data_IF_276089908823
#
_entry.id   IF_276089908823
#
_cell.length_a   1.000
_cell.length_b   1.000
_cell.length_c   1.000
_cell.angle_alpha   90.00
_cell.angle_beta   90.00
_cell.angle_gamma   90.00
#
_symmetry.space_group_name_H-M   'P 1'
#
loop_
_entity.id
_entity.type
_entity.pdbx_description
1 polymer ?
#
# COMPACT_ATOMS: atom_id res chain seq x y z
N UNK A 1 56.49 -1.05 19.29
CA UNK A 1 56.93 -1.77 18.13
C UNK A 1 54.59 -0.94 17.11
N UNK A 2 54.97 -0.47 16.49
CA UNK A 2 53.98 -0.16 15.74
C UNK A 2 53.33 -0.89 15.16
N UNK A 3 51.77 -1.60 15.27
CA UNK A 3 51.50 -2.70 14.69
C UNK A 3 50.70 -2.06 12.48
N UNK A 4 50.86 -3.25 12.12
CA UNK A 4 50.13 -2.45 10.68
C UNK A 4 48.96 -3.18 10.50
N UNK A 5 48.27 -2.04 10.06
CA UNK A 5 46.83 -2.68 9.74
C UNK A 5 46.62 -3.94 8.46
N UNK A 6 47.43 -3.46 7.85
CA UNK A 6 47.93 -4.80 6.92
C UNK A 6 49.34 -5.00 6.19
N UNK A 7 49.62 -5.71 5.41
CA UNK A 7 50.82 -6.95 5.29
C UNK A 7 51.05 -7.13 3.94
N UNK A 8 49.75 -6.99 2.67
CA UNK A 8 49.79 -6.97 1.37
C UNK A 8 48.55 -5.68 0.92
N UNK A 9 48.84 -5.97 -0.62
CA UNK A 9 48.17 -5.11 -1.22
C UNK A 9 46.77 -5.36 -1.31
N UNK A 10 45.75 -6.60 -1.08
CA UNK A 10 44.93 -7.38 -1.30
C UNK A 10 44.03 -7.05 0.31
N UNK A 11 44.76 -7.25 1.10
CA UNK A 11 44.19 -6.70 2.54
C UNK A 11 44.43 -5.15 2.35
N UNK A 12 45.07 -4.51 2.78
CA UNK A 12 45.02 -3.19 2.09
C UNK A 12 43.47 -2.60 1.56
N UNK A 13 43.39 -3.18 0.39
CA UNK A 13 42.39 -3.04 -0.48
C UNK A 13 41.13 -3.61 0.09
N UNK A 14 41.11 -4.39 0.72
CA UNK A 14 39.98 -5.16 1.63
C UNK A 14 39.78 -3.80 2.41
N UNK A 15 40.31 -3.70 3.89
CA UNK A 15 40.18 -2.43 4.93
C UNK A 15 39.92 -1.18 4.18
N UNK A 16 40.03 -1.07 2.16
CA UNK A 16 39.55 0.27 2.02
C UNK A 16 38.33 0.18 1.81
N UNK A 17 37.94 -0.78 1.04
CA UNK A 17 36.33 -1.03 1.24
C UNK A 17 35.83 -1.13 2.50
N UNK A 18 35.86 -1.92 3.38
CA UNK A 18 35.64 -1.97 5.14
C UNK A 18 35.55 -0.37 5.47
N UNK A 19 36.53 0.41 5.10
CA UNK A 19 36.24 2.19 5.80
C UNK A 19 35.32 2.60 4.76
N UNK A 20 35.06 2.41 3.63
CA UNK A 20 33.93 3.49 3.00
C UNK A 20 32.47 2.36 3.12
N UNK A 21 32.47 1.41 3.48
CA UNK A 21 30.88 0.90 3.75
C UNK A 21 31.05 1.28 5.60
N UNK A 22 31.92 1.54 6.52
CA UNK A 22 31.63 1.95 7.56
C UNK A 22 31.13 3.51 7.44
N UNK A 23 32.00 4.25 6.49
CA UNK A 23 31.46 5.55 6.30
C UNK A 23 30.19 5.41 6.14
N UNK A 24 29.54 5.40 4.64
CA UNK A 24 28.32 5.45 4.32
C UNK A 24 27.58 4.65 5.36
N UNK A 25 27.20 3.85 6.21
CA UNK A 25 26.61 3.58 7.29
C UNK A 25 26.87 4.67 8.78
N UNK A 26 27.47 5.28 8.73
CA UNK A 26 27.85 6.52 9.70
C UNK A 26 27.31 8.03 9.16
N UNK A 27 27.33 7.90 7.76
CA UNK A 27 26.97 9.07 7.01
C UNK A 27 25.54 8.69 7.03
N UNK A 28 24.13 7.79 6.95
CA UNK A 28 23.65 7.87 6.44
C UNK A 28 22.74 7.26 8.07
N UNK A 29 23.12 6.81 9.65
CA UNK A 29 23.05 7.27 9.94
C UNK A 29 22.62 8.65 10.83
N UNK A 30 23.80 9.59 10.48
CA UNK A 30 23.69 11.15 10.74
C UNK A 30 22.66 11.55 10.03
N UNK A 31 22.62 11.49 8.51
CA UNK A 31 21.41 11.91 7.97
C UNK A 31 19.95 11.66 8.22
N UNK A 32 19.59 10.49 8.52
CA UNK A 32 18.55 9.98 9.03
C UNK A 32 18.01 10.63 10.47
N UNK A 33 19.23 11.00 11.62
CA UNK A 33 18.99 11.98 12.57
C UNK A 33 18.75 13.66 12.19
N UNK A 34 19.62 13.91 11.39
CA UNK A 34 19.01 14.99 11.04
C UNK A 34 17.99 15.32 10.29
N UNK A 35 17.24 14.46 9.95
CA UNK A 35 16.11 14.76 9.34
C UNK A 35 14.77 14.56 10.16
N UNK A 36 15.18 13.81 11.39
CA UNK A 36 14.03 13.47 12.26
C UNK A 36 14.43 14.68 13.09
N UNK A 37 15.11 15.45 13.07
CA UNK A 37 15.43 16.69 14.28
C UNK A 37 15.06 18.24 13.26
N UNK A 38 14.82 17.56 12.26
CA UNK A 38 14.16 18.54 11.13
C UNK A 38 15.31 19.99 10.75
N UNK A 39 16.30 19.11 10.78
CA UNK A 39 17.75 20.27 10.16
C UNK A 39 17.74 20.14 8.79
N UNK A 40 17.31 19.16 8.10
CA UNK A 40 17.24 18.89 6.24
C UNK A 40 15.77 19.02 6.16
N UNK A 41 15.67 19.47 4.86
CA UNK A 41 14.56 19.37 4.10
C UNK A 41 14.29 17.98 3.57
N UNK A 42 12.87 17.33 3.65
CA UNK A 42 12.67 15.85 2.85
C UNK A 42 13.09 15.92 1.06
N UNK A 43 13.14 17.10 0.88
CA UNK A 43 13.76 17.26 -0.71
C UNK A 43 15.10 16.54 -1.00
N UNK A 44 15.95 17.35 -0.15
CA UNK A 44 17.65 17.07 0.26
C UNK A 44 17.90 15.90 0.90
N UNK A 45 16.69 15.67 1.56
CA UNK A 45 16.93 14.27 2.56
C UNK A 45 17.04 12.97 1.62
N UNK A 46 16.27 13.26 0.56
CA UNK A 46 15.20 12.12 -0.24
C UNK A 46 16.36 11.93 -1.45
N UNK A 47 17.20 13.02 -1.74
CA UNK A 47 18.15 13.47 -2.37
C UNK A 47 19.71 12.35 -2.09
N UNK A 48 19.74 12.51 -0.52
CA UNK A 48 21.19 12.09 -0.43
C UNK A 48 21.20 10.66 -0.11
N UNK A 49 20.01 10.39 0.42
CA UNK A 49 19.57 9.12 1.31
C UNK A 49 19.24 8.23 0.02
N UNK A 50 19.30 8.45 -0.89
CA UNK A 50 18.41 7.99 -2.54
C UNK A 50 20.05 7.68 -2.72
N UNK A 51 21.21 8.37 -2.17
CA UNK A 51 22.57 8.56 -3.05
C UNK A 51 23.57 7.09 -2.40
N UNK A 52 23.31 7.35 -0.86
CA UNK A 52 23.96 6.66 0.06
C UNK A 52 23.04 5.30 -0.25
N UNK A 53 22.11 4.76 -0.31
CA UNK A 53 21.81 3.72 -0.34
C UNK A 53 21.86 3.04 -1.44
N UNK A 54 22.22 4.02 -2.70
CA UNK A 54 22.64 3.09 -4.17
C UNK A 54 23.94 2.93 -3.85
N UNK A 55 24.87 3.41 -3.62
CA UNK A 55 26.31 3.59 -2.87
C UNK A 55 26.41 1.96 -1.77
N UNK A 56 26.13 1.83 -1.42
CA UNK A 56 26.09 0.99 -0.34
C UNK A 56 25.47 -0.42 -0.66
N UNK A 57 24.24 -0.31 -1.63
CA UNK A 57 24.22 -1.77 -2.63
C UNK A 57 25.27 -1.93 -3.44
N UNK A 58 25.67 -1.12 -3.94
CA UNK A 58 27.03 -1.63 -4.87
C UNK A 58 27.90 -2.19 -4.18
N UNK A 59 28.46 -1.23 -2.97
CA UNK A 59 29.62 -1.92 -2.25
C UNK A 59 29.66 -3.12 -1.69
N UNK A 60 28.07 -3.46 -1.25
CA UNK A 60 27.12 -4.50 -0.58
C UNK A 60 27.47 -5.72 -1.20
N UNK A 61 27.10 -5.07 -2.61
CA UNK A 61 27.24 -6.71 -3.13
C UNK A 61 28.29 -6.91 -3.88
N UNK A 62 29.45 -6.37 -4.24
CA UNK A 62 31.32 -6.39 -4.06
C UNK A 62 31.53 -7.56 -2.90
N UNK A 63 30.95 -7.18 -2.07
CA UNK A 63 31.62 -7.31 -0.26
C UNK A 63 30.68 -9.04 0.09
N UNK A 64 29.96 -9.25 -0.37
CA UNK A 64 29.15 -10.32 -0.02
C UNK A 64 29.63 -11.51 0.47
N UNK A 65 30.62 -12.12 -0.54
CA UNK A 65 31.79 -13.26 0.12
C UNK A 65 32.39 -12.77 1.75
N UNK A 66 32.90 -11.70 1.52
CA UNK A 66 33.83 -11.14 2.88
C UNK A 66 32.98 -10.69 3.96
N UNK A 67 31.77 -10.03 3.78
CA UNK A 67 30.70 -9.49 4.74
C UNK A 67 29.25 -9.91 4.25
N UNK A 68 29.29 -11.29 4.85
CA UNK A 68 27.61 -11.87 4.29
C UNK A 68 26.70 -11.30 5.58
N UNK A 69 26.82 -10.69 6.43
CA UNK A 69 26.15 -9.77 6.97
C UNK A 69 26.48 -8.26 7.77
N UNK A 70 25.94 -7.38 7.50
CA UNK A 70 25.96 -5.89 7.56
C UNK A 70 25.91 -5.27 9.09
N UNK A 71 24.68 -6.35 9.56
CA UNK A 71 24.64 -6.52 11.38
C UNK A 71 25.99 -6.73 12.10
N UNK A 72 26.33 -7.94 11.57
CA UNK A 72 27.85 -8.30 11.79
C UNK A 72 29.31 -7.50 11.75
N UNK A 73 29.03 -6.76 10.65
CA UNK A 73 29.79 -5.79 10.42
C UNK A 73 30.21 -4.73 11.50
N UNK A 74 28.82 -4.67 11.60
CA UNK A 74 28.43 -3.16 12.51
C UNK A 74 28.47 -3.60 13.94
N UNK A 75 28.20 -4.37 14.31
CA UNK A 75 29.14 -5.42 15.95
C UNK A 75 30.04 -5.19 16.26
N UNK A 76 30.75 -6.00 14.81
CA UNK A 76 32.51 -6.42 14.91
C UNK A 76 33.58 -4.72 15.10
N UNK A 77 32.50 -3.82 14.70
CA UNK A 77 33.04 -2.26 14.52
C UNK A 77 32.50 -1.20 15.08
N UNK A 78 31.67 -2.33 16.52
CA UNK A 78 30.96 -1.46 17.87
C UNK A 78 29.90 0.00 17.04
N UNK A 79 29.49 -0.40 15.93
CA UNK A 79 28.74 0.81 15.54
C UNK A 79 27.01 0.65 15.74
N UNK A 80 27.34 2.03 16.84
CA UNK A 80 25.49 2.20 17.17
C UNK A 80 24.76 2.96 15.81
N UNK A 81 24.46 2.64 15.36
CA UNK A 81 24.04 2.96 13.97
C UNK A 81 22.38 2.21 13.60
N UNK A 82 21.61 2.01 14.44
CA UNK A 82 20.15 1.44 14.16
C UNK A 82 19.47 2.34 13.52
N UNK A 83 19.22 3.16 12.93
CA UNK A 83 18.48 3.90 11.76
C UNK A 83 18.88 3.94 10.78
N UNK A 84 20.36 3.56 10.45
CA UNK A 84 21.22 3.32 8.93
C UNK A 84 20.67 1.82 8.73
N UNK A 85 21.07 0.58 9.86
CA UNK A 85 20.67 -0.12 9.60
C UNK A 85 19.00 -0.60 8.89
N UNK A 86 18.36 0.20 9.62
CA UNK A 86 16.85 0.17 8.97
C UNK A 86 16.99 0.69 7.70
N UNK A 87 17.15 1.19 7.70
CA UNK A 87 17.40 2.09 6.04
C UNK A 87 18.36 1.77 5.28
N UNK A 88 19.41 1.08 5.12
CA UNK A 88 20.32 0.32 4.22
C UNK A 88 19.86 -0.95 3.64
N UNK A 89 19.30 -1.83 5.09
CA UNK A 89 19.55 -3.34 5.02
C UNK A 89 17.76 -3.35 4.65
N UNK A 90 16.98 -2.94 5.56
CA UNK A 90 15.30 -3.41 5.64
C UNK A 90 14.87 -2.94 4.61
N UNK A 91 14.76 -1.35 4.71
CA UNK A 91 13.51 -1.06 3.70
C UNK A 91 13.97 0.06 2.66
N UNK A 92 15.12 -0.10 1.95
CA UNK A 92 16.10 0.40 1.17
C UNK A 92 15.78 1.05 0.21
N UNK A 93 15.08 2.57 1.04
CA UNK A 93 14.35 3.59 0.19
C UNK A 93 14.01 4.63 1.04
N UNK A 94 14.19 6.00 1.33
CA UNK A 94 13.99 6.79 1.56
C UNK A 94 12.83 6.79 2.79
N UNK A 95 13.05 7.44 4.24
CA UNK A 95 11.35 7.27 5.13
C UNK A 95 10.40 7.77 4.49
N UNK A 96 10.37 9.15 3.67
CA UNK A 96 9.41 9.92 3.57
C UNK A 96 8.83 9.33 1.80
N UNK A 97 9.52 7.89 1.36
CA UNK A 97 9.22 7.45 0.16
C UNK A 97 8.32 6.09 0.91
N UNK A 98 8.62 5.71 1.91
CA UNK A 98 8.11 4.44 2.21
C UNK A 98 7.06 4.85 2.87
N UNK A 99 6.52 6.42 3.80
CA UNK A 99 5.84 7.06 4.45
C UNK A 99 4.56 7.27 3.11
N UNK A 100 5.21 7.31 1.89
CA UNK A 100 4.45 8.27 1.07
C UNK A 100 3.63 6.87 0.13
N UNK A 101 4.22 5.72 0.37
CA UNK A 101 3.48 5.10 -0.63
C UNK A 101 2.79 4.01 0.09
N UNK A 102 2.89 3.57 1.94
CA UNK A 102 2.19 3.41 2.43
C UNK A 102 0.47 4.59 2.25
N UNK A 103 0.68 5.74 1.99
CA UNK A 103 -0.21 6.65 2.22
C UNK A 103 -0.97 6.55 0.85
N UNK A 104 -0.23 6.66 -0.10
CA UNK A 104 -0.50 6.20 -1.09
C UNK A 104 -1.65 5.28 -1.40
N UNK A 105 -1.32 4.31 -0.76
CA UNK A 105 -1.81 2.56 -0.86
C UNK A 105 -3.25 2.86 -0.09
N UNK A 106 -3.64 4.04 1.03
CA UNK A 106 -5.12 3.87 1.44
C UNK A 106 -5.69 4.92 0.22
N UNK A 107 -5.46 5.88 -0.56
CA UNK A 107 -5.64 6.93 -1.47
C UNK A 107 -6.30 6.54 -2.99
N UNK A 108 -5.43 6.01 -3.43
CA UNK A 108 -5.73 5.86 -4.71
C UNK A 108 -6.18 4.50 -5.06
N UNK A 109 -6.10 3.63 -4.17
CA UNK A 109 -7.07 2.33 -3.67
C UNK A 109 -8.45 2.83 -3.46
N UNK A 110 -8.74 3.91 -2.81
CA UNK A 110 -9.92 4.16 -2.63
C UNK A 110 -10.94 5.45 -3.46
N UNK A 111 -9.62 5.98 -4.20
CA UNK A 111 -10.45 6.37 -6.00
C UNK A 111 -11.20 5.74 -6.36
N UNK A 112 -10.16 4.54 -7.12
CA UNK A 112 -10.46 3.93 -8.12
C UNK A 112 -11.86 3.07 -7.71
N UNK A 113 -11.64 2.36 -6.65
CA UNK A 113 -12.60 1.55 -5.66
C UNK A 113 -14.36 2.39 -5.46
N UNK A 114 -13.62 3.09 -5.55
CA UNK A 114 -14.98 4.57 -5.16
C UNK A 114 -15.45 4.51 -6.65
N UNK A 115 -14.99 5.02 -8.10
CA UNK A 115 -15.74 4.31 -8.63
C UNK A 115 -15.90 3.04 -9.61
N UNK A 116 -15.36 2.16 -9.47
CA UNK A 116 -15.67 0.95 -9.60
C UNK A 116 -17.48 0.71 -8.54
N UNK A 117 -17.92 1.13 -6.99
CA UNK A 117 -18.85 0.76 -6.60
C UNK A 117 -19.83 1.76 -7.22
N UNK A 118 -19.59 3.16 -7.79
CA UNK A 118 -20.32 3.75 -8.48
C UNK A 118 -21.17 3.36 -9.65
N UNK A 119 -19.71 2.90 -10.53
CA UNK A 119 -20.33 2.13 -11.66
C UNK A 119 -21.06 0.59 -11.63
N UNK A 120 -20.75 -0.10 -10.58
CA UNK A 120 -21.59 -1.02 -9.95
C UNK A 120 -23.12 -0.76 -9.73
N UNK A 121 -23.32 0.25 -9.04
CA UNK A 121 -24.59 0.36 -9.01
C UNK A 121 -25.44 0.98 -10.07
N UNK A 122 -24.61 1.95 -10.92
CA UNK A 122 -25.43 2.49 -12.10
C UNK A 122 -26.01 1.57 -12.91
N UNK A 123 -25.07 0.59 -13.39
CA UNK A 123 -25.16 -0.85 -13.71
C UNK A 123 -26.25 -1.73 -13.73
N UNK A 124 -25.86 -2.17 -12.02
CA UNK A 124 -27.56 -2.69 -11.80
C UNK A 124 -28.76 -2.13 -11.78
N UNK A 125 -28.79 -0.90 -11.31
CA UNK A 125 -30.21 -0.24 -11.31
C UNK A 125 -30.71 0.40 -13.29
N UNK A 126 -29.64 0.68 -13.83
CA UNK A 126 -30.00 0.63 -15.91
C UNK A 126 -30.34 -1.02 -16.02
N UNK A 127 -30.09 -1.68 -15.39
CA UNK A 127 -30.21 -3.54 -16.07
C UNK A 127 -31.78 -3.74 -15.42
N UNK A 128 -32.03 -3.41 -14.48
CA UNK A 128 -33.56 -3.44 -13.95
C UNK A 128 -33.92 -2.38 -15.11
N UNK A 129 -33.83 -1.27 -15.13
CA UNK A 129 -34.71 -0.06 -15.95
C UNK A 129 -34.94 -0.98 -17.14
N UNK A 130 -33.70 -1.43 -17.72
CA UNK A 130 -34.20 -2.11 -19.24
C UNK A 130 -34.93 -3.87 -19.17
N UNK A 131 -35.54 -3.67 -18.26
CA UNK A 131 -36.48 -4.94 -17.41
C UNK A 131 -35.43 -6.85 -17.63
N UNK A 132 -34.19 -6.29 -17.27
CA UNK A 132 -33.53 -7.23 -17.50
C UNK A 132 -33.38 -7.79 -15.81
N UNK A 133 -34.51 -9.17 -15.66
CA UNK A 133 -35.16 -9.34 -14.65
C UNK A 133 -35.03 -10.45 -14.01
N UNK A 134 -34.13 -11.19 -14.94
CA UNK A 134 -34.02 -12.66 -14.33
C UNK A 134 -32.53 -13.28 -13.93
N UNK A 135 -32.78 -13.66 -12.69
CA UNK A 135 -31.80 -14.50 -11.55
C UNK A 135 -30.04 -14.39 -12.30
N UNK A 136 -30.68 -15.03 -13.71
CA UNK A 136 -28.52 -15.22 -13.85
C UNK A 136 -28.58 -13.53 -14.69
N UNK A 137 -29.22 -12.82 -14.83
CA UNK A 137 -28.77 -11.15 -15.56
C UNK A 137 -28.90 -10.72 -14.26
N UNK A 138 -29.66 -10.42 -12.97
CA UNK A 138 -29.12 -9.41 -11.39
C UNK A 138 -28.29 -10.30 -10.73
N UNK A 139 -28.72 -11.35 -10.47
CA UNK A 139 -27.40 -12.07 -9.78
C UNK A 139 -25.99 -11.66 -9.91
N UNK A 140 -25.52 -11.77 -10.93
CA UNK A 140 -23.65 -11.52 -10.75
C UNK A 140 -23.45 -10.35 -10.89
N UNK A 141 -24.12 -8.90 -11.28
CA UNK A 141 -24.49 -7.48 -11.21
C UNK A 141 -24.71 -7.52 -9.62
N UNK A 142 -25.24 -8.14 -8.66
CA UNK A 142 -25.38 -7.36 -7.23
C UNK A 142 -23.95 -8.07 -6.38
N UNK A 143 -23.71 -9.62 -6.94
CA UNK A 143 -22.55 -10.07 -6.22
C UNK A 143 -21.28 -9.07 -6.93
N UNK A 144 -21.01 -8.28 -7.40
CA UNK A 144 -20.11 -7.36 -8.18
C UNK A 144 -20.39 -6.17 -7.24
N UNK A 145 -21.52 -6.01 -7.20
CA UNK A 145 -21.68 -4.55 -6.59
C UNK A 145 -21.70 -4.86 -5.03
N UNK A 146 -21.78 -6.12 -4.51
CA UNK A 146 -21.78 -6.37 -2.97
C UNK A 146 -20.06 -6.03 -2.64
N UNK A 147 -19.48 -6.99 -3.82
CA UNK A 147 -18.03 -7.05 -3.57
C UNK A 147 -17.39 -6.14 -3.62
N UNK A 148 -17.85 -4.78 -4.81
CA UNK A 148 -17.23 -3.25 -4.90
C UNK A 148 -17.31 -2.44 -3.54
N UNK A 149 -18.35 -2.74 -2.79
CA UNK A 149 -19.09 -2.22 -1.64
C UNK A 149 -17.77 -3.01 -0.06
N UNK A 150 -17.85 -3.88 -0.39
CA UNK A 150 -16.98 -4.60 0.86
C UNK A 150 -15.51 -3.94 0.45
N UNK A 151 -14.92 -3.43 -0.40
CA UNK A 151 -13.74 -2.70 -0.76
C UNK A 151 -13.22 -1.93 0.19
N UNK A 152 -14.38 -0.74 -0.02
CA UNK A 152 -14.55 0.29 0.98
C UNK A 152 -14.36 0.17 2.29
N UNK A 153 -13.31 0.53 2.65
CA UNK A 153 -12.76 0.66 4.42
C UNK A 153 -13.50 2.08 5.12
N UNK A 154 -13.95 2.30 4.15
CA UNK A 154 -14.82 4.06 4.77
C UNK A 154 -16.13 3.69 5.65
N UNK A 155 -16.73 2.95 4.53
CA UNK A 155 -17.71 2.50 5.18
C UNK A 155 -18.21 1.73 6.50
N UNK A 156 -19.15 2.79 7.21
CA UNK A 156 -19.81 1.70 8.09
C UNK A 156 -19.94 0.16 8.46
N UNK A 157 -19.88 -1.10 8.77
CA UNK A 157 -20.07 -2.06 8.76
C UNK A 157 -21.94 -2.65 8.75
N UNK A 158 -22.52 -1.56 9.18
CA UNK A 158 -23.98 -1.89 8.95
C UNK A 158 -24.64 -0.52 8.16
N UNK A 159 -23.75 -0.18 6.72
CA UNK A 159 -24.01 0.66 5.86
C UNK A 159 -24.86 -0.03 5.13
N UNK A 160 -25.85 0.51 5.04
CA UNK A 160 -27.59 -0.13 4.51
C UNK A 160 -27.48 -0.63 2.85
N UNK A 161 -26.65 -0.42 2.42
CA UNK A 161 -26.30 -0.99 1.02
C UNK A 161 -25.80 -1.98 0.98
N UNK A 162 -24.40 -2.83 2.10
CA UNK A 162 -24.04 -3.85 2.97
C UNK A 162 -25.05 -4.59 2.99
N UNK A 163 -26.23 -4.33 3.68
CA UNK A 163 -27.39 -5.27 4.29
C UNK A 163 -28.35 -5.39 2.97
N UNK A 164 -28.82 -4.53 2.40
CA UNK A 164 -29.59 -4.96 1.51
C UNK A 164 -29.17 -5.59 0.18
N UNK A 165 -28.01 -5.22 -0.08
CA UNK A 165 -27.30 -6.14 -1.55
C UNK A 165 -27.34 -7.36 -1.11
N UNK A 166 -26.84 -7.98 0.17
CA UNK A 166 -26.57 -9.18 0.77
C UNK A 166 -28.00 -9.87 1.39
N UNK A 167 -29.20 -9.34 1.50
CA UNK A 167 -30.17 -9.64 1.78
C UNK A 167 -31.17 -9.85 0.03
N UNK A 168 -30.52 -9.10 -1.06
CA UNK A 168 -31.34 -9.49 -2.17
C UNK A 168 -30.35 -10.69 -2.92
N UNK A 169 -29.08 -10.54 -2.71
CA UNK A 169 -28.08 -12.30 -3.03
C UNK A 169 -29.03 -13.57 -2.61
N UNK A 170 -29.29 -13.53 -1.07
CA UNK A 170 -29.68 -14.43 -0.21
C UNK A 170 -31.21 -14.79 -0.77
N UNK A 171 -31.86 -13.79 -1.46
CA UNK A 171 -33.11 -14.43 -1.78
C UNK A 171 -33.26 -14.64 -3.32
N UNK A 172 -32.26 -14.02 -4.15
CA UNK A 172 -32.13 -14.63 -5.50
C UNK A 172 -30.94 -15.92 -5.91
N UNK A 173 -30.25 -16.27 -4.76
CA UNK A 173 -29.34 -17.58 -4.28
C UNK A 173 -30.78 -19.02 -4.08
N UNK A 174 -32.13 -18.64 -4.06
CA UNK A 174 -32.76 -19.65 -3.84
C UNK A 174 -33.64 -19.74 -4.84
N UNK A 175 -33.41 -19.04 -5.98
CA UNK A 175 -34.16 -19.06 -6.70
C UNK A 175 -33.55 -19.55 -8.11
N UNK A 176 -33.99 -20.34 -9.33
CA UNK A 176 -33.14 -21.21 -10.31
C UNK A 176 -32.58 -19.90 -11.28
N UNK A 177 -32.22 -20.14 -12.26
CA UNK A 177 -31.07 -18.74 -12.97
C UNK A 177 -31.73 -18.30 -14.02
N UNK A 178 -33.20 -19.14 -14.26
CA UNK A 178 -33.95 -18.67 -15.42
C UNK A 178 -35.37 -17.90 -14.95
N UNK A 179 -35.35 -18.06 -13.51
CA UNK A 179 -36.72 -17.60 -12.72
C UNK A 179 -36.57 -15.99 -12.74
N UNK A 180 -37.53 -15.33 -12.66
CA UNK A 180 -37.88 -13.73 -12.72
C UNK A 180 -38.31 -13.41 -11.88
N UNK A 181 -37.75 -12.02 -11.39
CA UNK A 181 -38.18 -11.15 -9.88
C UNK A 181 -39.69 -10.88 -10.64
N UNK A 182 -40.75 -10.83 -10.06
CA UNK A 182 -41.75 -10.12 -10.04
C UNK A 182 -41.73 -8.54 -9.90
N UNK A 183 -42.67 -7.83 -10.75
CA UNK A 183 -42.69 -6.58 -11.07
C UNK A 183 -42.36 -5.82 -9.39
N UNK A 184 -42.88 -5.68 -8.62
CA UNK A 184 -43.42 -6.04 -7.18
C UNK A 184 -41.56 -6.12 -6.88
N UNK A 185 -41.20 -7.20 -7.02
CA UNK A 185 -39.57 -7.32 -6.62
C UNK A 185 -38.53 -6.53 -7.23
N UNK A 186 -38.76 -6.38 -8.39
CA UNK A 186 -37.61 -5.06 -8.66
C UNK A 186 -38.05 -4.11 -8.88
N UNK A 187 -39.18 -3.41 -8.31
CA UNK A 187 -39.17 -2.27 -8.30
C UNK A 187 -38.92 -1.94 -6.22
N UNK A 188 -39.24 -3.05 -5.80
CA UNK A 188 -38.52 -2.78 -4.42
C UNK A 188 -36.57 -2.84 -4.64
N UNK A 189 -36.18 -3.85 -5.60
CA UNK A 189 -34.79 -3.88 -5.51
C UNK A 189 -34.14 -2.27 -5.99
N UNK A 190 -35.12 -2.16 -7.15
CA UNK A 190 -34.51 -0.37 -7.47
C UNK A 190 -34.44 0.57 -6.34
N UNK A 191 -35.18 0.35 -5.41
CA UNK A 191 -35.96 1.83 -4.81
C UNK A 191 -34.61 1.30 -3.20
N UNK A 192 -34.40 0.02 -2.96
CA UNK A 192 -33.66 -0.25 -2.27
C UNK A 192 -31.98 -0.05 -2.56
N UNK A 193 -31.80 0.16 -3.97
CA UNK A 193 -30.29 0.53 -4.57
C UNK A 193 -30.29 1.98 -4.47
N UNK A 194 -30.92 2.20 -4.95
CA UNK A 194 -31.26 4.07 -5.18
C UNK A 194 -31.19 4.50 -3.76
N UNK A 195 -31.70 4.02 -2.85
CA UNK A 195 -31.79 4.40 -1.38
C UNK A 195 -30.25 4.20 -0.76
N UNK A 196 -29.98 3.29 -1.19
CA UNK A 196 -27.92 2.61 -0.91
C UNK A 196 -27.19 4.06 -1.42
N UNK A 197 -27.31 3.74 -2.61
CA UNK A 197 -26.47 4.80 -3.56
C UNK A 197 -26.43 6.12 -3.61
N UNK A 198 -27.68 6.62 -2.88
CA UNK A 198 -27.90 8.19 -2.11
C UNK A 198 -27.22 8.25 -0.74
N UNK A 199 -27.32 7.30 -0.05
CA UNK A 199 -26.42 6.85 1.32
C UNK A 199 -25.09 7.00 1.45
N UNK A 200 -24.42 6.33 -0.06
CA UNK A 200 -23.09 5.99 -0.46
C UNK A 200 -23.05 7.20 -0.41
N UNK A 201 -23.23 8.21 -1.73
CA UNK A 201 -23.35 9.46 -2.17
C UNK A 201 -23.10 10.16 -1.01
N UNK A 202 -23.51 10.26 0.06
CA UNK A 202 -23.48 11.47 1.13
C UNK A 202 -22.31 10.62 2.03
N UNK A 203 -21.92 9.28 2.22
CA UNK A 203 -20.88 9.27 2.91
C UNK A 203 -19.67 9.47 2.22
N UNK A 204 -19.25 9.78 0.95
CA UNK A 204 -18.39 9.95 0.22
C UNK A 204 -17.50 10.83 1.12
N UNK A 205 -15.84 11.43 1.31
CA UNK A 205 -15.39 12.33 1.82
C UNK A 205 -15.64 13.46 0.87
N UNK A 206 -16.09 14.38 1.30
CA UNK A 206 -16.07 15.77 0.50
C UNK A 206 -14.57 16.44 0.10
N UNK A 207 -14.13 16.62 -1.09
CA UNK A 207 -12.40 17.03 -0.63
C UNK A 207 -12.76 18.59 -0.85
N UNK A 208 -12.77 18.81 0.90
CA UNK A 208 -12.90 20.03 1.42
C UNK A 208 -14.24 20.46 3.09
N UNK A 209 -12.53 19.85 3.28
CA UNK A 209 -12.26 20.90 5.16
C UNK A 209 -10.87 20.28 5.37
#
# INVERSE_FOLDING_TARGET
>A
MEVKLWNDKREREMYENFAELYAIIKATEKLEKAYVRDVISSSEYEAECQKLIAHFKTLSSTLKDIIPSVERFAETYKMDCPAAINRLVVSGVPATVEHRAAAAGSTTASAAAVAECVQNFITTMDSLRLNMVAVDQIYPLLSDLSSSINKLGFLPPDYEGRVKTKDWIGKLSKMGAADELTEQQARQLHFDLESSYNSFMAALPTAGN
#
